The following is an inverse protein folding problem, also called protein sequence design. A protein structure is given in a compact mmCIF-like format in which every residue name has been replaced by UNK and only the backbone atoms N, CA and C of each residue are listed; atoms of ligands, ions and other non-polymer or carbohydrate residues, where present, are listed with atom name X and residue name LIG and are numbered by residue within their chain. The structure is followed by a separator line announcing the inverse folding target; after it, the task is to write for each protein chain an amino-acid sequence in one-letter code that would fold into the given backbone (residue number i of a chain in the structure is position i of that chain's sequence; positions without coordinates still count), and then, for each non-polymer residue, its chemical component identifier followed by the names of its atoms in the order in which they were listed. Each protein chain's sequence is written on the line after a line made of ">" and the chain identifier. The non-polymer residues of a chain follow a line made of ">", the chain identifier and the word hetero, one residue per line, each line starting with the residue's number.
data_IF_312899784481
#
_entry.id   IF_312899784481
#
_cell.length_a   1.000
_cell.length_b   1.000
_cell.length_c   1.000
_cell.angle_alpha   90.00
_cell.angle_beta   90.00
_cell.angle_gamma   90.00
#
_symmetry.space_group_name_H-M   'P 1'
#
loop_
_entity.id
_entity.type
_entity.pdbx_description
1 polymer ?
#
# COMPACT_ATOMS: atom_id res chain seq x y z
N UNK A 1 2.95 -27.22 -5.59
CA UNK A 1 1.99 -25.93 -6.41
C UNK A 1 2.27 -24.60 -5.79
N UNK A 2 2.50 -23.50 -6.22
CA UNK A 2 2.59 -22.43 -5.66
C UNK A 2 1.19 -22.06 -5.30
N UNK A 3 0.24 -21.51 -4.37
CA UNK A 3 -0.63 -20.81 -4.63
C UNK A 3 -0.54 -19.46 -4.65
N UNK A 4 -1.75 -18.75 -5.62
CA UNK A 4 -1.86 -17.52 -6.67
C UNK A 4 -2.13 -16.37 -5.10
N UNK A 5 -1.46 -15.44 -5.01
CA UNK A 5 -2.19 -14.31 -4.18
C UNK A 5 -1.91 -13.03 -4.62
N UNK A 6 -2.63 -12.18 -4.06
CA UNK A 6 -3.04 -10.83 -4.81
C UNK A 6 -2.39 -9.57 -4.12
N UNK A 7 -1.30 -9.26 -4.35
CA UNK A 7 -0.36 -8.26 -4.37
C UNK A 7 -0.86 -6.74 -4.20
N UNK A 8 -1.22 -5.61 -3.49
CA UNK A 8 -0.94 -4.43 -3.51
C UNK A 8 0.24 -3.44 -3.46
N UNK A 9 0.73 -2.51 -4.19
CA UNK A 9 1.60 -1.69 -4.24
C UNK A 9 1.23 -0.65 -3.59
N UNK A 10 1.50 0.73 -2.89
CA UNK A 10 1.32 1.56 -3.04
C UNK A 10 2.89 2.51 -2.52
N UNK A 11 2.99 3.08 -3.56
CA UNK A 11 4.28 4.56 -2.98
C UNK A 11 3.79 5.63 -2.99
N UNK A 12 3.82 6.15 -2.04
CA UNK A 12 3.46 7.82 -1.32
C UNK A 12 4.75 9.01 -1.35
N UNK A 13 4.84 9.59 -2.09
CA UNK A 13 5.81 11.06 -1.24
C UNK A 13 4.90 12.03 -0.78
N UNK A 14 5.59 12.23 0.54
CA UNK A 14 4.89 13.99 1.57
C UNK A 14 5.11 14.77 0.72
N UNK A 15 3.93 15.48 0.34
CA UNK A 15 3.73 17.12 -0.55
C UNK A 15 4.66 18.05 0.33
N UNK A 16 4.89 18.11 1.56
CA UNK A 16 5.28 19.24 2.26
C UNK A 16 5.65 18.44 3.76
N UNK A 17 6.76 19.02 3.90
CA UNK A 17 7.83 18.51 5.47
C UNK A 17 6.62 18.59 6.54
N UNK A 18 5.73 19.63 6.86
CA UNK A 18 4.47 19.59 7.62
C UNK A 18 3.70 18.61 7.64
N UNK A 19 3.34 18.06 6.50
CA UNK A 19 2.61 16.89 6.59
C UNK A 19 3.40 15.64 6.97
N UNK A 20 4.49 15.26 7.11
CA UNK A 20 5.08 14.00 7.89
C UNK A 20 4.30 13.51 9.05
N UNK A 21 4.09 14.28 10.41
CA UNK A 21 3.50 13.64 10.89
C UNK A 21 2.00 13.19 10.59
N UNK A 22 1.50 13.64 10.16
CA UNK A 22 -0.14 13.46 9.75
C UNK A 22 -0.02 12.27 9.06
N UNK A 23 1.16 12.43 7.84
CA UNK A 23 0.90 11.34 6.80
C UNK A 23 1.59 9.73 7.41
N UNK A 24 2.78 9.74 8.81
CA UNK A 24 2.75 8.62 9.54
C UNK A 24 1.64 8.17 10.68
N UNK A 25 0.58 9.22 10.54
CA UNK A 25 0.15 8.69 12.11
C UNK A 25 -0.96 8.07 10.82
N UNK A 26 -1.80 8.45 10.00
CA UNK A 26 -2.50 7.57 8.93
C UNK A 26 -1.90 6.46 8.61
N UNK A 27 -0.53 6.45 7.58
CA UNK A 27 0.35 5.34 7.74
C UNK A 27 0.36 4.26 8.80
N UNK A 28 0.56 4.61 9.75
CA UNK A 28 0.60 3.53 10.98
C UNK A 28 -0.91 2.71 11.11
N UNK A 29 -1.70 3.46 11.65
CA UNK A 29 -2.89 3.42 11.24
C UNK A 29 -3.66 2.49 10.56
N UNK A 30 -3.78 2.83 9.30
CA UNK A 30 -3.63 1.86 7.65
C UNK A 30 -3.18 0.52 7.68
N UNK A 31 -1.80 0.52 8.44
CA UNK A 31 -0.88 -0.65 8.49
C UNK A 31 -1.30 -1.89 9.56
N UNK A 32 -1.78 -1.05 10.74
CA UNK A 32 -2.66 -1.92 11.70
C UNK A 32 -3.89 -2.58 11.82
N UNK A 33 -4.60 -1.92 11.04
CA UNK A 33 -6.19 -2.55 10.43
C UNK A 33 -5.57 -3.51 9.41
N UNK A 34 -4.67 -3.32 8.36
CA UNK A 34 -4.09 -4.37 7.37
C UNK A 34 -3.84 -5.44 7.98
N UNK A 35 -2.56 -5.29 8.73
CA UNK A 35 -2.26 -7.15 9.34
C UNK A 35 -3.23 -7.78 10.40
N UNK A 36 -4.61 -6.86 10.27
CA UNK A 36 -5.68 -7.50 11.23
C UNK A 36 -7.26 -7.96 10.08
N UNK A 37 -6.71 -7.18 8.71
CA UNK A 37 -8.02 -7.74 8.08
C UNK A 37 -8.30 -9.22 7.39
N UNK A 38 -9.01 -9.53 7.78
CA UNK A 38 -9.67 -10.78 6.96
C UNK A 38 -8.71 -10.97 5.43
N UNK A 39 -8.11 -12.14 5.74
CA UNK A 39 -7.44 -12.61 3.80
C UNK A 39 -6.29 -11.66 4.02
N UNK A 40 -5.78 -11.08 5.00
CA UNK A 40 -4.02 -10.27 4.49
C UNK A 40 -3.38 -11.68 5.24
N UNK A 41 -2.02 -11.52 4.11
CA UNK A 41 -1.58 -12.36 4.48
C UNK A 41 0.02 -11.87 4.91
N UNK A 42 0.32 -10.69 4.54
CA UNK A 42 1.29 -9.28 5.26
C UNK A 42 1.16 -8.03 4.77
N UNK A 43 1.37 -7.63 5.19
CA UNK A 43 2.23 -5.67 4.86
C UNK A 43 2.99 -5.19 5.83
N UNK A 44 3.81 -4.76 4.84
CA UNK A 44 5.30 -4.61 4.90
C UNK A 44 5.36 -2.98 4.60
N UNK A 45 5.92 -2.33 5.24
CA UNK A 45 6.60 -0.53 4.37
C UNK A 45 8.09 -0.68 4.27
N UNK A 46 8.70 0.24 3.14
CA UNK A 46 10.07 0.40 2.82
C UNK A 46 9.90 1.73 2.28
N UNK A 47 11.24 2.93 2.63
CA UNK A 47 11.07 4.04 1.51
C UNK A 47 12.12 3.84 0.67
N UNK A 48 11.92 4.10 -0.67
CA UNK A 48 13.07 3.82 -1.29
C UNK A 48 13.19 4.88 -2.10
N UNK A 49 14.23 5.45 -2.82
CA UNK A 49 14.24 6.66 -3.11
C UNK A 49 13.37 7.86 -2.99
N UNK A 50 13.10 8.30 -1.78
CA UNK A 50 12.26 9.12 -0.83
C UNK A 50 10.57 8.81 -1.31
N UNK A 51 10.50 7.66 -1.83
CA UNK A 51 9.16 7.03 -1.74
C UNK A 51 8.74 6.41 -0.75
N UNK A 52 7.32 6.42 -0.04
CA UNK A 52 7.17 5.27 0.64
C UNK A 52 6.17 4.21 0.27
N UNK A 53 6.52 3.22 0.03
CA UNK A 53 6.32 1.83 -0.56
C UNK A 53 5.64 1.45 0.73
N UNK A 54 4.22 0.85 0.49
CA UNK A 54 3.35 -0.31 1.22
C UNK A 54 3.12 -1.86 0.31
N UNK A 55 3.87 -2.98 0.98
CA UNK A 55 3.67 -3.99 -0.05
C UNK A 55 2.72 -4.82 0.69
N UNK A 56 1.63 -4.98 0.54
CA UNK A 56 0.68 -5.97 1.47
C UNK A 56 -0.17 -6.94 0.07
N UNK A 57 -0.43 -8.39 0.44
CA UNK A 57 -0.39 -9.72 0.37
C UNK A 57 -1.61 -10.17 0.55
N UNK A 58 -2.19 -10.46 -0.20
CA UNK A 58 -3.92 -11.09 0.04
C UNK A 58 -4.42 -12.46 -0.34
N UNK A 59 -4.80 -13.40 0.00
CA UNK A 59 -5.71 -14.25 -0.38
C UNK A 59 -6.13 -14.00 -1.76
N UNK A 60 -6.85 -13.36 -1.80
CA UNK A 60 -7.41 -12.70 -2.85
C UNK A 60 -7.80 -10.63 -3.35
N UNK A 61 -8.30 -10.65 -4.53
CA UNK A 61 -8.58 -9.35 -4.94
C UNK A 61 -9.71 -8.82 -3.74
N UNK A 62 -10.84 -9.63 -3.52
CA UNK A 62 -12.28 -9.21 -2.90
C UNK A 62 -11.44 -8.74 -1.28
N UNK A 63 -10.49 -10.09 -0.42
CA UNK A 63 -10.26 -8.93 0.31
C UNK A 63 -9.64 -8.15 1.02
N UNK A 64 -8.85 -7.44 -0.22
CA UNK A 64 -7.44 -6.45 -0.50
C UNK A 64 -9.07 -5.35 -0.97
N UNK A 65 -10.13 -5.13 -1.51
CA UNK A 65 -11.09 -3.98 -1.68
C UNK A 65 -11.86 -3.81 -0.48
N UNK A 66 -11.78 -4.92 0.30
CA UNK A 66 -13.14 -4.57 1.86
C UNK A 66 -12.07 -4.09 2.58
N UNK A 67 -10.58 -3.99 2.54
CA UNK A 67 -9.79 -3.02 3.58
C UNK A 67 -9.49 -1.92 3.10
N UNK A 68 -9.90 -2.13 1.97
CA UNK A 68 -9.31 -0.57 1.28
C UNK A 68 -10.72 0.33 1.56
N UNK A 69 -11.99 -0.30 1.98
CA UNK A 69 -12.79 0.31 1.98
C UNK A 69 -13.50 0.83 3.53
N UNK A 70 -12.86 0.04 3.85
CA UNK A 70 -13.60 0.50 5.64
C UNK A 70 -12.23 1.19 6.63
N UNK A 71 -12.61 1.85 7.61
CA UNK A 71 -11.85 2.27 8.80
C UNK A 71 -10.95 3.13 8.73
N UNK A 72 -9.55 2.88 8.93
CA UNK A 72 -8.37 3.80 8.91
C UNK A 72 -8.26 4.37 7.55
N UNK A 73 -7.72 2.91 6.54
CA UNK A 73 -7.34 3.11 5.36
C UNK A 73 -8.76 3.96 4.56
N UNK A 74 -9.79 3.86 4.89
CA UNK A 74 -10.69 4.72 3.68
C UNK A 74 -11.05 6.27 4.51
N UNK A 75 -10.23 6.83 5.89
CA UNK A 75 -10.21 7.72 6.15
C UNK A 75 -8.55 8.44 5.58
N UNK A 76 -7.50 8.03 5.65
CA UNK A 76 -6.44 7.83 4.72
C UNK A 76 -6.84 7.92 3.58
N UNK A 77 -7.62 7.56 2.95
CA UNK A 77 -7.49 7.65 1.10
C UNK A 77 -8.13 8.80 0.97
N UNK A 78 -9.00 9.26 2.03
CA UNK A 78 -9.81 10.45 1.92
C UNK A 78 -8.47 12.47 2.07
N UNK A 79 -7.60 11.64 3.24
CA UNK A 79 -6.69 12.59 2.99
C UNK A 79 -5.28 12.48 2.27
N UNK A 80 -5.19 11.72 2.25
CA UNK A 80 -3.59 11.69 1.31
C UNK A 80 -3.86 12.53 -0.02
N UNK A 81 -4.55 12.78 -0.68
CA UNK A 81 -4.63 13.93 -1.93
C UNK A 81 -4.10 14.86 -1.09
N UNK A 82 -4.13 16.03 -0.37
CA UNK A 82 -4.21 17.19 0.48
C UNK A 82 -2.70 17.20 1.16
N UNK A 83 -2.02 15.90 1.39
CA UNK A 83 -0.74 15.31 2.02
C UNK A 83 0.24 15.08 1.66
N UNK A 84 0.15 14.27 0.36
CA UNK A 84 0.92 13.30 0.10
C UNK A 84 0.70 13.17 -1.72
N UNK A 85 1.60 12.75 -2.42
CA UNK A 85 1.07 12.44 -4.17
C UNK A 85 1.78 11.08 -4.08
N UNK A 86 0.98 9.97 -4.89
CA UNK A 86 1.60 9.22 -5.21
C UNK A 86 0.58 8.09 -6.05
N UNK A 87 0.95 6.80 -6.36
CA UNK A 87 0.56 5.67 -7.15
C UNK A 87 0.45 4.27 -6.60
N UNK A 88 -0.29 3.77 -6.97
CA UNK A 88 -0.69 2.36 -6.72
C UNK A 88 -0.74 1.35 -7.90
N UNK A 89 -0.64 -0.03 -7.46
CA UNK A 89 -0.56 -0.96 -8.56
C UNK A 89 -0.95 -2.43 -7.99
N UNK A 90 -1.83 -3.02 -8.32
CA UNK A 90 -2.68 -4.73 -8.00
C UNK A 90 -2.26 -5.55 -8.73
N UNK A 91 -1.86 -6.91 -8.76
CA UNK A 91 -1.25 -7.87 -9.33
C UNK A 91 -1.77 -9.59 -8.76
N UNK A 92 -2.20 -10.73 -9.14
CA UNK A 92 -1.92 -11.51 -8.68
C UNK A 92 -0.88 -12.18 -9.14
N UNK A 93 -0.24 -12.97 -8.28
CA UNK A 93 1.22 -13.54 -8.55
C UNK A 93 1.15 -15.15 -7.80
N UNK A 94 2.28 -15.65 -7.88
CA UNK A 94 2.90 -16.96 -7.11
C UNK A 94 4.11 -16.37 -6.61
N UNK A 95 4.74 -15.32 -6.91
CA UNK A 95 5.93 -15.17 -6.12
C UNK A 95 6.12 -13.92 -5.60
N UNK A 96 5.62 -13.27 -4.33
CA UNK A 96 5.51 -12.04 -4.44
C UNK A 96 7.31 -11.67 -4.35
N UNK A 97 6.74 -9.95 -4.83
CA UNK A 97 8.39 -9.35 -5.25
C UNK A 97 8.74 -9.08 -4.46
N UNK A 98 10.22 -8.99 -4.87
CA UNK A 98 10.95 -8.17 -3.13
C UNK A 98 11.02 -6.95 -3.71
N UNK A 99 11.73 -6.20 -2.38
CA UNK A 99 11.22 -4.55 -2.61
C UNK A 99 12.26 -3.96 -3.76
N UNK A 100 13.40 -4.45 -4.53
CA UNK A 100 13.90 -4.10 -5.56
C UNK A 100 12.61 -3.76 -6.80
N UNK A 101 11.84 -5.07 -6.76
CA UNK A 101 11.21 -5.49 -7.75
C UNK A 101 9.58 -4.14 -7.54
N UNK A 102 9.00 -4.33 -6.06
CA UNK A 102 8.59 -3.45 -5.97
C UNK A 102 8.68 -2.01 -6.27
N UNK A 103 9.58 -1.39 -5.94
CA UNK A 103 9.99 0.01 -6.52
C UNK A 103 9.49 0.01 -8.11
N UNK A 104 10.29 -1.25 -8.76
CA UNK A 104 10.32 -1.25 -10.08
C UNK A 104 8.92 -1.04 -10.91
N UNK A 105 8.14 -2.23 -10.11
CA UNK A 105 6.38 -2.10 -10.50
C UNK A 105 6.46 -1.20 -10.45
N UNK A 106 5.83 -0.42 -9.74
CA UNK A 106 5.49 0.56 -9.50
C UNK A 106 5.82 1.59 -10.05
N UNK A 107 6.94 1.74 -10.83
CA UNK A 107 7.44 3.02 -11.12
C UNK A 107 7.19 3.01 -13.18
N UNK A 108 7.27 1.45 -13.21
CA UNK A 108 6.33 1.38 -14.97
C UNK A 108 5.00 1.17 -14.31
N UNK A 109 4.31 1.01 -13.87
CA UNK A 109 2.60 0.17 -13.97
C UNK A 109 1.74 0.68 -13.11
N UNK A 110 2.65 1.51 -12.15
CA UNK A 110 1.88 2.35 -11.20
C UNK A 110 0.74 3.48 -11.70
N UNK A 111 -0.95 3.43 -11.17
CA UNK A 111 -1.35 4.36 -11.82
C UNK A 111 -1.85 5.62 -10.34
N UNK A 112 -2.20 6.98 -10.99
CA UNK A 112 -2.06 7.74 -9.76
C UNK A 112 -3.38 7.60 -9.23
N UNK A 113 -3.18 7.83 -7.34
CA UNK A 113 -4.42 7.86 -6.67
C UNK A 113 -4.92 9.46 -6.86
#
# INVERSE_FOLDING_TARGET
>A
MQREVYVSITGLRVRRIWHIPSFWSLATKAMVQARSAPGNISAETRTIDGVHHTRSVWTDKAAMQAYLTTGPHLEAMRRYPTIAKGKTVGFLTTEVPDWAQVHAIWVEMGRDV
#
